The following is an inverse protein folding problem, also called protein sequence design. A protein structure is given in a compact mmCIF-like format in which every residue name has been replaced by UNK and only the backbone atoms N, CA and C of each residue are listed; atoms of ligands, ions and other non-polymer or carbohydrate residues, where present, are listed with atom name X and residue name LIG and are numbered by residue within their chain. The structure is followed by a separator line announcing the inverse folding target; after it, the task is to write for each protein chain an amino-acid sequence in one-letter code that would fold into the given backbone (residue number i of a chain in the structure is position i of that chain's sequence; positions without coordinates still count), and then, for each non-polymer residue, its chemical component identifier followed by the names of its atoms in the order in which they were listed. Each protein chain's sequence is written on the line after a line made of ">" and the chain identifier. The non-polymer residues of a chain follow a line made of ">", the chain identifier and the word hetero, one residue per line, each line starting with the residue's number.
data_IF_315597875487
#
_entry.id   IF_315597875487
#
_cell.length_a   1.000
_cell.length_b   1.000
_cell.length_c   1.000
_cell.angle_alpha   90.00
_cell.angle_beta   90.00
_cell.angle_gamma   90.00
#
_symmetry.space_group_name_H-M   'P 1'
#
loop_
_entity.id
_entity.type
_entity.pdbx_description
1 polymer ?
#
# COMPACT_ATOMS: atom_id res chain seq x y z
N UNK A 1 -19.28 4.92 -35.94
CA UNK A 1 -17.58 4.48 -35.65
C UNK A 1 -17.72 5.11 -34.36
N UNK A 2 -17.56 4.06 -33.48
CA UNK A 2 -17.87 4.53 -31.74
C UNK A 2 -16.20 4.76 -30.71
N UNK A 3 -15.99 6.27 -30.32
CA UNK A 3 -14.82 6.45 -29.76
C UNK A 3 -14.76 5.50 -28.51
N UNK A 4 -13.30 4.86 -28.32
CA UNK A 4 -13.74 4.65 -26.57
C UNK A 4 -12.88 5.63 -26.37
N UNK A 5 -13.19 5.70 -24.63
CA UNK A 5 -12.82 6.53 -23.62
C UNK A 5 -11.26 6.12 -23.42
N UNK A 6 -10.87 6.91 -22.75
CA UNK A 6 -9.25 7.74 -22.23
C UNK A 6 -9.41 5.90 -21.53
N UNK A 7 -7.79 5.50 -21.58
CA UNK A 7 -7.03 4.73 -21.06
C UNK A 7 -7.66 2.96 -21.42
N UNK A 8 -8.58 2.97 -21.97
CA UNK A 8 -8.72 1.98 -22.75
C UNK A 8 -8.26 1.56 -23.82
N UNK A 9 -7.55 0.02 -23.92
CA UNK A 9 -7.13 -0.22 -24.70
C UNK A 9 -7.63 -1.01 -26.02
N UNK A 10 -7.34 -0.40 -27.22
CA UNK A 10 -7.82 -1.00 -28.52
C UNK A 10 -7.98 -1.98 -29.13
N UNK A 11 -6.30 -2.61 -28.97
CA UNK A 11 -6.35 -3.92 -29.02
C UNK A 11 -6.98 -5.42 -28.42
N UNK A 12 -7.67 -4.53 -26.97
CA UNK A 12 -8.29 -5.97 -26.23
C UNK A 12 -9.79 -5.41 -26.71
N UNK A 13 -10.72 -4.99 -27.58
CA UNK A 13 -11.61 -5.06 -28.03
C UNK A 13 -12.21 -6.66 -28.19
N UNK A 14 -13.70 -6.91 -27.90
CA UNK A 14 -14.26 -8.14 -27.90
C UNK A 14 -15.45 -7.94 -28.53
N UNK A 15 -15.57 -8.46 -29.42
CA UNK A 15 -17.34 -8.53 -30.18
C UNK A 15 -18.00 -9.75 -29.80
N UNK A 16 -19.33 -9.71 -29.57
CA UNK A 16 -19.97 -10.88 -29.36
C UNK A 16 -21.71 -10.70 -29.99
N UNK A 17 -21.50 -11.51 -31.05
CA UNK A 17 -22.89 -11.51 -31.59
C UNK A 17 -23.85 -12.54 -31.31
N UNK A 18 -25.26 -12.06 -30.77
CA UNK A 18 -26.02 -12.89 -30.38
C UNK A 18 -27.21 -13.54 -31.50
N UNK A 19 -27.60 -14.69 -31.07
CA UNK A 19 -28.48 -14.93 -32.34
C UNK A 19 -29.65 -14.62 -32.89
N UNK A 20 -30.11 -13.33 -32.43
CA UNK A 20 -31.31 -12.51 -32.34
C UNK A 20 -30.68 -11.62 -33.25
N UNK A 21 -29.06 -11.69 -33.73
CA UNK A 21 -28.79 -10.01 -34.28
C UNK A 21 -28.38 -9.08 -33.56
N UNK A 22 -27.90 -9.38 -32.23
CA UNK A 22 -27.28 -8.09 -31.56
C UNK A 22 -26.04 -7.83 -31.40
N UNK A 23 -25.33 -7.20 -31.87
CA UNK A 23 -23.80 -7.04 -31.82
C UNK A 23 -23.44 -6.56 -30.68
N UNK A 24 -22.44 -6.81 -29.50
CA UNK A 24 -22.25 -6.45 -28.18
C UNK A 24 -20.29 -6.14 -28.62
N UNK A 25 -20.36 -4.40 -27.95
CA UNK A 25 -19.12 -4.83 -28.53
C UNK A 25 -18.54 -3.86 -26.98
N UNK A 26 -17.34 -4.85 -26.39
CA UNK A 26 -17.07 -4.60 -24.80
C UNK A 26 -15.44 -4.47 -25.21
N UNK A 27 -14.65 -3.78 -24.14
CA UNK A 27 -13.50 -3.63 -23.71
C UNK A 27 -13.50 -4.17 -22.44
N UNK A 28 -12.34 -5.23 -21.53
CA UNK A 28 -12.01 -5.08 -20.21
C UNK A 28 -11.45 -3.67 -19.77
N UNK A 29 -12.17 -3.40 -18.80
CA UNK A 29 -11.79 -2.39 -17.85
C UNK A 29 -10.18 -2.54 -17.64
N UNK A 30 -9.39 -1.42 -17.72
CA UNK A 30 -8.14 -0.95 -17.99
C UNK A 30 -7.54 -1.34 -16.35
N UNK A 31 -6.68 -2.34 -16.07
CA UNK A 31 -5.99 -2.55 -14.92
C UNK A 31 -5.71 -1.36 -14.29
N UNK A 32 -6.35 -0.62 -13.71
CA UNK A 32 -5.83 0.57 -12.46
C UNK A 32 -4.76 -0.49 -11.73
N UNK A 33 -3.79 -0.29 -12.43
CA UNK A 33 -2.51 -1.02 -10.84
C UNK A 33 -3.12 -0.67 -9.85
N UNK A 34 -3.71 -1.36 -9.40
CA UNK A 34 -3.57 -1.88 -7.39
C UNK A 34 -1.96 -1.72 -7.13
N UNK A 35 -1.88 -0.44 -6.98
CA UNK A 35 0.07 -0.22 -6.58
C UNK A 35 -0.08 -0.82 -4.98
N UNK A 36 -0.79 -1.76 -4.69
CA UNK A 36 -0.36 -2.55 -3.46
C UNK A 36 1.10 -2.07 -3.36
N UNK A 37 1.16 -1.49 -2.82
CA UNK A 37 2.55 -1.24 -2.15
C UNK A 37 2.52 -1.88 -0.52
N UNK A 38 0.92 -2.43 -0.48
CA UNK A 38 0.55 -3.21 0.40
C UNK A 38 1.53 -4.30 0.94
N UNK A 39 2.34 -4.20 1.95
CA UNK A 39 3.65 -5.04 2.60
C UNK A 39 2.40 -6.33 3.54
N UNK A 40 1.55 -7.32 2.66
CA UNK A 40 1.64 -8.51 3.75
C UNK A 40 2.56 -8.92 4.70
N UNK A 41 2.71 -8.29 5.91
CA UNK A 41 3.34 -8.85 7.06
C UNK A 41 2.37 -9.99 7.84
N UNK A 42 3.46 -10.79 7.87
CA UNK A 42 2.71 -12.15 8.69
C UNK A 42 2.86 -11.82 9.85
N UNK A 43 1.89 -12.00 10.90
CA UNK A 43 1.68 -12.27 12.16
C UNK A 43 1.99 -13.07 12.86
N UNK A 44 3.04 -13.81 13.69
CA UNK A 44 3.51 -14.71 14.63
C UNK A 44 2.73 -14.74 15.64
N UNK A 45 1.35 -15.34 16.17
CA UNK A 45 1.48 -15.40 17.35
C UNK A 45 2.79 -16.19 18.76
N UNK A 46 2.99 -15.14 19.38
CA UNK A 46 4.79 -15.33 20.10
C UNK A 46 3.46 -15.52 21.46
N UNK A 47 4.04 -16.41 22.37
CA UNK A 47 3.83 -16.90 23.60
C UNK A 47 3.49 -15.44 24.51
N UNK A 48 3.22 -15.33 25.69
CA UNK A 48 3.14 -14.88 26.96
C UNK A 48 3.79 -13.36 26.77
N UNK A 49 3.65 -12.48 26.88
CA UNK A 49 4.27 -11.17 26.53
C UNK A 49 6.05 -10.92 27.06
N UNK A 50 5.81 -11.43 28.47
CA UNK A 50 6.93 -11.51 29.15
C UNK A 50 8.36 -12.19 28.98
N UNK A 51 8.04 -13.06 27.60
CA UNK A 51 9.18 -14.44 27.06
C UNK A 51 9.94 -14.18 25.71
N UNK A 52 8.96 -12.93 25.15
CA UNK A 52 9.59 -12.46 23.65
C UNK A 52 9.51 -11.31 23.69
N UNK A 53 10.08 -10.68 24.07
CA UNK A 53 11.31 -9.09 24.01
C UNK A 53 12.39 -9.39 23.02
N UNK A 54 12.03 -8.97 21.73
CA UNK A 54 13.81 -8.98 21.42
C UNK A 54 13.68 -7.74 21.19
N UNK A 55 14.86 -6.81 21.64
CA UNK A 55 15.28 -5.55 21.63
C UNK A 55 15.61 -5.13 20.35
N UNK A 56 14.98 -4.12 19.28
CA UNK A 56 14.59 -3.22 18.58
C UNK A 56 15.98 -2.72 18.44
N UNK A 57 17.17 -3.49 18.17
CA UNK A 57 18.39 -2.18 18.47
C UNK A 57 18.09 -1.49 17.14
N UNK A 58 18.11 0.27 18.08
CA UNK A 58 17.96 1.24 17.50
C UNK A 58 19.10 1.82 16.82
N UNK A 59 19.13 1.89 15.12
CA UNK A 59 20.21 2.56 14.78
C UNK A 59 20.80 4.26 15.62
N UNK A 60 21.91 4.04 15.51
CA UNK A 60 22.65 5.15 16.07
C UNK A 60 22.87 6.18 15.19
N UNK A 61 22.80 7.35 15.96
CA UNK A 61 22.53 8.58 15.10
C UNK A 61 21.56 9.69 15.77
N UNK A 62 21.96 10.44 16.45
CA UNK A 62 23.27 11.43 16.40
C UNK A 62 23.20 12.28 18.56
N UNK A 63 24.38 12.10 18.82
CA UNK A 63 24.40 12.92 20.03
C UNK A 63 25.01 14.52 19.70
N UNK A 64 23.87 14.65 19.76
CA UNK A 64 24.63 16.49 20.39
C UNK A 64 23.49 17.14 21.31
N UNK A 65 23.95 17.85 22.32
CA UNK A 65 24.09 18.33 23.70
C UNK A 65 22.63 19.46 23.96
N UNK A 66 22.47 19.44 24.93
CA UNK A 66 21.49 20.64 25.59
C UNK A 66 21.31 20.13 27.24
N UNK A 67 22.15 20.24 27.73
CA UNK A 67 22.27 20.64 29.44
C UNK A 67 21.37 21.41 29.81
N UNK A 68 20.36 20.91 30.56
CA UNK A 68 19.21 22.05 31.53
C UNK A 68 19.53 21.51 33.15
N UNK A 69 19.95 22.55 33.28
CA UNK A 69 20.84 22.24 34.77
C UNK A 69 19.80 22.30 35.60
N UNK A 70 19.29 21.81 36.95
CA UNK A 70 18.17 22.25 38.07
C UNK A 70 18.91 23.27 39.25
N UNK A 71 18.05 23.75 39.52
CA UNK A 71 17.76 23.90 40.79
C UNK A 71 18.93 24.99 41.98
N UNK A 72 18.99 25.62 41.98
CA UNK A 72 19.63 26.14 43.19
C UNK A 72 18.72 27.46 43.54
N UNK A 73 18.03 27.99 44.55
CA UNK A 73 17.60 29.02 46.01
C UNK A 73 16.69 28.23 46.79
N UNK A 74 18.01 28.17 47.75
CA UNK A 74 17.57 28.12 49.24
C UNK A 74 17.63 28.96 49.79
N UNK A 75 16.62 30.27 50.45
CA UNK A 75 16.64 30.69 51.77
C UNK A 75 15.14 30.96 52.58
#
# INVERSE_FOLDING_TARGET
>A
RYALPKDYDPNKVVSTLSSDGVLTVSVPKPQLENKSNERRIQIQQVGPAHLNVKENLKDEKDKESGEGEKGQSKL
#
